data_IF_020909824123
#
_entry.id   IF_020909824123
#
_cell.length_a   1.000
_cell.length_b   1.000
_cell.length_c   1.000
_cell.angle_alpha   90.00
_cell.angle_beta   90.00
_cell.angle_gamma   90.00
#
_symmetry.space_group_name_H-M   'P 1'
#
loop_
_entity.id
_entity.type
_entity.pdbx_description
1 polymer ?
#
# COMPACT_ATOMS: atom_id res chain seq x y z
N UNK A 1 -8.92 38.86 3.33
CA UNK A 1 -10.34 37.47 4.06
C UNK A 1 -11.68 37.19 3.16
N UNK A 2 -11.80 36.00 2.33
CA UNK A 2 -12.90 35.85 1.54
C UNK A 2 -13.76 36.00 2.12
N UNK A 3 -15.22 36.95 1.64
CA UNK A 3 -16.29 36.64 2.57
C UNK A 3 -16.93 34.76 2.05
N UNK A 4 -18.19 35.03 3.18
CA UNK A 4 -18.85 33.20 3.10
C UNK A 4 -19.89 33.40 1.77
N UNK A 5 -19.87 34.49 1.14
CA UNK A 5 -20.48 33.97 -0.33
C UNK A 5 -19.25 33.53 -1.13
N UNK A 6 -18.23 34.05 -1.41
CA UNK A 6 -17.33 33.90 -2.16
C UNK A 6 -16.44 32.17 -1.55
N UNK A 7 -16.61 32.01 -0.36
CA UNK A 7 -16.40 30.90 0.14
C UNK A 7 -17.38 29.57 -0.33
N UNK A 8 -18.67 29.93 -0.27
CA UNK A 8 -20.05 29.18 -0.67
C UNK A 8 -19.50 28.84 -2.51
N UNK A 9 -19.25 29.78 -3.32
CA UNK A 9 -19.28 30.06 -4.81
C UNK A 9 -18.19 29.17 -5.30
N UNK A 10 -16.92 28.68 -4.30
CA UNK A 10 -15.64 28.27 -4.34
C UNK A 10 -16.12 26.55 -4.37
N UNK A 11 -16.62 26.70 -3.10
CA UNK A 11 -17.03 25.40 -2.53
C UNK A 11 -18.47 24.40 -3.45
N UNK A 12 -19.08 25.23 -4.43
CA UNK A 12 -20.44 25.26 -5.37
C UNK A 12 -19.43 24.45 -6.31
N UNK A 13 -18.51 25.28 -6.90
CA UNK A 13 -17.66 25.02 -8.05
C UNK A 13 -17.17 23.57 -7.43
N UNK A 14 -16.16 23.48 -7.07
CA UNK A 14 -15.20 22.25 -6.53
C UNK A 14 -16.48 21.20 -6.52
N UNK A 15 -17.53 20.90 -6.06
CA UNK A 15 -18.40 19.99 -5.75
C UNK A 15 -18.94 19.91 -6.99
N UNK A 16 -19.36 20.58 -8.18
CA UNK A 16 -19.72 20.54 -9.53
C UNK A 16 -18.38 19.69 -10.44
N UNK A 17 -17.42 20.30 -10.06
CA UNK A 17 -15.97 19.37 -10.15
C UNK A 17 -15.62 18.22 -10.27
N UNK A 18 -16.25 17.81 -8.72
CA UNK A 18 -15.95 16.60 -8.52
C UNK A 18 -17.13 15.69 -9.11
N UNK A 19 -18.19 16.18 -9.25
CA UNK A 19 -19.52 15.41 -10.15
C UNK A 19 -19.09 15.48 -11.48
N UNK A 20 -18.51 16.07 -12.34
CA UNK A 20 -18.28 15.60 -13.19
C UNK A 20 -16.82 15.19 -13.56
N UNK A 21 -16.10 15.35 -12.75
CA UNK A 21 -15.04 14.14 -12.50
C UNK A 21 -15.41 12.71 -12.03
N UNK A 22 -16.57 12.58 -10.89
CA UNK A 22 -16.95 11.50 -11.48
C UNK A 22 -17.91 10.34 -12.04
N UNK A 23 -18.76 11.01 -12.76
CA UNK A 23 -19.69 11.10 -14.07
C UNK A 23 -18.45 10.14 -15.35
N UNK A 24 -17.36 11.15 -15.07
CA UNK A 24 -16.31 10.60 -16.70
C UNK A 24 -15.89 9.41 -16.11
N UNK A 25 -15.82 9.31 -15.03
CA UNK A 25 -14.49 8.11 -14.31
C UNK A 25 -15.46 6.96 -14.31
N UNK A 26 -17.33 7.10 -13.95
CA UNK A 26 -18.43 5.51 -14.16
C UNK A 26 -18.22 6.00 -15.85
N UNK A 27 -18.32 6.17 -16.30
CA UNK A 27 -18.70 6.33 -17.98
C UNK A 27 -17.22 5.23 -18.12
N UNK A 28 -16.42 5.86 -17.95
CA UNK A 28 -14.83 4.76 -18.20
C UNK A 28 -15.22 3.32 -17.96
N UNK A 29 -15.96 3.18 -16.59
CA UNK A 29 -15.55 1.98 -15.91
C UNK A 29 -17.02 1.23 -16.58
N UNK A 30 -18.16 1.82 -17.30
CA UNK A 30 -19.00 0.92 -17.90
C UNK A 30 -18.34 1.13 -19.10
N UNK A 31 -17.99 1.25 -19.74
CA UNK A 31 -17.49 1.24 -21.25
C UNK A 31 -16.57 -0.17 -21.08
N UNK A 32 -15.64 -0.66 -20.27
CA UNK A 32 -15.06 -1.43 -19.73
C UNK A 32 -15.98 -2.86 -19.65
N UNK A 33 -17.39 -2.82 -18.90
CA UNK A 33 -18.24 -3.80 -18.88
C UNK A 33 -18.79 -4.29 -20.10
N UNK A 34 -18.71 -3.87 -21.00
CA UNK A 34 -19.42 -3.97 -22.50
C UNK A 34 -20.66 -4.01 -22.72
N UNK A 35 -21.58 -3.17 -21.87
CA UNK A 35 -22.98 -2.74 -21.86
C UNK A 35 -23.27 -1.96 -23.33
N UNK A 36 -24.41 -2.62 -23.78
CA UNK A 36 -24.95 -2.06 -24.65
C UNK A 36 -25.85 -0.98 -24.34
N UNK A 37 -25.46 0.73 -24.71
CA UNK A 37 -26.38 1.76 -24.41
C UNK A 37 -26.45 2.30 -23.45
N UNK A 38 -25.30 2.14 -22.46
CA UNK A 38 -25.86 2.87 -20.88
C UNK A 38 -26.28 4.21 -20.86
N UNK A 39 -27.13 4.44 -20.02
CA UNK A 39 -27.21 5.80 -20.00
C UNK A 39 -26.70 5.97 -18.35
N UNK A 40 -26.18 7.52 -18.37
CA UNK A 40 -25.76 7.91 -17.13
C UNK A 40 -25.96 9.33 -17.19
N UNK A 41 -26.65 9.42 -16.60
CA UNK A 41 -27.02 11.17 -16.33
C UNK A 41 -26.57 11.71 -15.04
N UNK A 42 -26.40 13.34 -14.59
CA UNK A 42 -26.54 13.76 -13.44
C UNK A 42 -27.97 14.01 -12.89
N UNK A 43 -28.35 13.80 -12.09
CA UNK A 43 -29.43 14.46 -11.29
C UNK A 43 -29.32 15.66 -10.02
N UNK A 44 -30.19 15.78 -9.68
CA UNK A 44 -30.35 16.90 -8.52
C UNK A 44 -29.68 16.78 -7.24
N UNK A 45 -28.59 17.37 -6.69
CA UNK A 45 -28.89 16.80 -5.36
C UNK A 45 -27.24 16.11 -5.58
N UNK A 46 -26.64 16.49 -6.40
CA UNK A 46 -24.98 15.84 -6.48
C UNK A 46 -24.93 14.42 -6.70
N UNK A 47 -26.32 13.93 -7.83
CA UNK A 47 -26.28 12.41 -7.85
C UNK A 47 -26.08 12.20 -9.33
N UNK A 48 -25.69 10.85 -9.43
CA UNK A 48 -25.82 10.39 -11.09
C UNK A 48 -26.31 8.74 -11.01
N UNK A 49 -27.45 8.97 -11.98
CA UNK A 49 -28.08 7.79 -12.02
C UNK A 49 -27.30 7.48 -13.62
N UNK A 50 -27.36 6.04 -13.13
CA UNK A 50 -27.00 5.03 -14.01
C UNK A 50 -27.56 3.81 -14.43
N UNK A 51 -28.22 3.49 -15.22
CA UNK A 51 -28.36 2.31 -16.32
C UNK A 51 -28.21 1.41 -16.60
N UNK A 52 -27.88 0.53 -16.34
CA UNK A 52 -27.04 -0.38 -17.31
C UNK A 52 -28.00 -1.59 -18.01
N UNK A 53 -28.75 -1.58 -19.21
CA UNK A 53 -29.96 -2.78 -19.63
C UNK A 53 -29.05 -3.70 -20.03
N UNK A 54 -29.49 -4.67 -19.84
CA UNK A 54 -28.65 -6.30 -20.53
C UNK A 54 -27.80 -6.16 -19.69
N UNK A 55 -27.23 -6.17 -18.36
CA UNK A 55 -26.35 -6.70 -17.37
C UNK A 55 -26.44 -7.98 -16.96
N UNK A 56 -25.79 -9.09 -16.80
CA UNK A 56 -25.90 -10.31 -17.14
C UNK A 56 -25.75 -10.38 -14.74
N UNK A 57 -24.17 -9.91 -14.97
CA UNK A 57 -23.93 -10.02 -13.39
C UNK A 57 -23.96 -8.63 -12.76
N UNK A 58 -25.07 -8.30 -12.07
CA UNK A 58 -25.55 -6.92 -11.12
C UNK A 58 -24.72 -6.42 -10.46
N UNK A 59 -24.36 -7.34 -9.40
CA UNK A 59 -22.92 -7.49 -8.39
C UNK A 59 -22.14 -7.09 -8.72
N UNK A 60 -21.11 -7.84 -9.46
CA UNK A 60 -19.84 -7.78 -10.13
C UNK A 60 -19.73 -6.57 -11.00
N UNK A 61 -20.84 -5.60 -11.17
CA UNK A 61 -21.37 -4.52 -12.32
C UNK A 61 -21.38 -3.33 -10.96
N UNK A 62 -22.15 -3.52 -9.77
CA UNK A 62 -21.86 -2.88 -8.41
C UNK A 62 -20.73 -2.54 -7.72
N UNK A 63 -20.07 -3.70 -7.82
CA UNK A 63 -18.95 -3.95 -7.25
C UNK A 63 -18.08 -3.11 -8.00
N UNK A 64 -17.64 -3.28 -9.51
CA UNK A 64 -16.93 -2.31 -10.29
C UNK A 64 -16.90 -0.80 -10.22
N UNK A 65 -18.14 -0.65 -10.25
CA UNK A 65 -18.78 1.06 -9.84
C UNK A 65 -18.24 1.88 -8.72
N UNK A 66 -18.40 0.66 -7.70
CA UNK A 66 -18.26 1.72 -6.01
C UNK A 66 -16.67 1.40 -5.86
N UNK A 67 -16.26 0.56 -6.44
CA UNK A 67 -14.67 0.68 -6.37
C UNK A 67 -13.97 2.09 -6.10
N UNK A 68 -13.71 2.34 -5.00
CA UNK A 68 -13.05 3.85 -4.69
C UNK A 68 -11.68 2.87 -4.25
N UNK A 69 -10.53 3.20 -5.35
CA UNK A 69 -8.93 2.51 -5.14
C UNK A 69 -8.43 3.95 -5.54
N UNK A 70 -7.23 4.96 -4.79
CA UNK A 70 -6.61 5.84 -5.16
C UNK A 70 -5.37 4.48 -6.21
N UNK A 71 -5.24 4.64 -7.37
CA UNK A 71 -3.69 4.51 -7.62
C UNK A 71 -2.75 5.09 -7.40
N UNK A 72 -1.97 4.50 -6.62
CA UNK A 72 -0.73 5.39 -6.61
C UNK A 72 0.76 4.81 -6.86
N UNK A 73 1.73 5.56 -8.00
CA UNK A 73 2.87 4.84 -7.87
C UNK A 73 4.39 5.10 -6.96
N UNK A 74 4.91 4.29 -6.56
CA UNK A 74 5.42 4.61 -5.41
C UNK A 74 7.21 4.06 -5.55
N UNK A 75 8.14 4.64 -5.55
CA UNK A 75 9.47 3.94 -5.88
C UNK A 75 9.48 2.79 -4.64
N UNK A 76 10.72 1.95 -4.37
CA UNK A 76 10.83 0.49 -3.40
C UNK A 76 12.24 1.07 -3.13
N UNK A 77 12.61 0.95 -1.93
CA UNK A 77 13.79 0.61 -2.01
C UNK A 77 14.19 -0.84 -2.39
N UNK A 78 15.06 -1.51 -2.52
CA UNK A 78 15.95 -2.80 -2.85
C UNK A 78 16.10 -3.36 -1.56
N UNK A 79 15.77 -4.49 -1.18
CA UNK A 79 16.08 -5.38 0.48
C UNK A 79 17.45 -5.04 0.86
N UNK A 80 18.55 -5.14 -0.18
CA UNK A 80 20.20 -4.52 0.17
C UNK A 80 20.16 -2.98 0.83
N UNK A 81 19.21 -2.33 0.33
CA UNK A 81 19.79 -0.62 0.18
C UNK A 81 19.14 -0.41 2.00
N UNK A 82 17.89 -1.40 2.58
CA UNK A 82 17.33 -1.21 3.81
C UNK A 82 18.08 -2.29 4.69
N UNK A 83 18.77 -3.47 3.98
CA UNK A 83 18.83 -4.36 5.63
C UNK A 83 19.38 -3.72 6.74
N UNK A 84 20.68 -3.07 6.68
CA UNK A 84 21.50 -2.38 7.89
C UNK A 84 19.99 -1.82 9.04
N UNK A 85 18.96 -1.22 8.08
CA UNK A 85 18.48 -0.48 9.05
C UNK A 85 17.18 -1.01 9.69
N UNK A 86 16.75 -2.49 8.91
CA UNK A 86 15.48 -2.93 9.71
C UNK A 86 16.66 -4.00 10.73
N UNK A 87 17.96 -4.98 10.23
CA UNK A 87 18.49 -5.46 11.55
C UNK A 87 19.05 -4.22 12.95
N UNK A 88 19.02 -2.99 12.48
CA UNK A 88 19.14 -2.26 13.45
C UNK A 88 17.59 -1.92 14.26
N UNK A 89 16.52 -2.11 13.57
CA UNK A 89 15.62 -1.64 14.15
C UNK A 89 15.76 -3.09 15.22
N UNK A 90 15.42 -4.28 14.62
CA UNK A 90 15.64 -5.89 15.65
C UNK A 90 16.44 -5.46 16.69
N UNK A 91 17.75 -5.28 16.34
CA UNK A 91 18.63 -4.68 17.81
C UNK A 91 18.20 -3.39 18.74
N UNK A 92 17.77 -2.90 18.27
CA UNK A 92 17.20 -2.10 19.27
C UNK A 92 15.42 -2.47 19.63
N UNK A 93 14.63 -2.68 18.97
CA UNK A 93 13.85 -3.36 20.06
C UNK A 93 14.47 -4.93 21.21
N UNK A 94 15.04 -5.59 20.46
CA UNK A 94 15.81 -6.74 21.60
C UNK A 94 16.25 -6.03 22.88
N UNK A 95 17.19 -4.75 22.51
CA UNK A 95 17.70 -4.16 23.75
C UNK A 95 16.50 -3.53 24.46
N UNK A 96 15.73 -2.76 24.08
CA UNK A 96 14.45 -2.02 24.69
C UNK A 96 13.60 -3.12 25.42
N UNK A 97 13.22 -4.73 25.04
CA UNK A 97 12.64 -5.49 25.21
C UNK A 97 12.98 -6.67 26.31
N UNK A 98 14.27 -6.59 25.71
CA UNK A 98 15.49 -7.74 26.81
C UNK A 98 16.73 -7.27 27.22
N UNK A 99 16.75 -5.93 28.34
CA UNK A 99 17.99 -5.58 28.10
C UNK A 99 19.28 -6.69 29.09
N UNK A 100 18.52 -7.15 30.04
CA UNK A 100 19.08 -8.17 30.42
C UNK A 100 20.17 -9.74 29.71
N UNK A 101 19.52 -9.47 28.57
CA UNK A 101 20.48 -10.17 27.04
C UNK A 101 21.63 -9.50 26.72
N UNK A 102 21.41 -8.37 26.76
CA UNK A 102 22.42 -6.89 26.13
C UNK A 102 24.15 -6.69 27.00
N UNK A 103 23.76 -6.82 28.38
CA UNK A 103 24.42 -6.44 29.43
C UNK A 103 25.94 -7.03 29.36
N UNK A 104 26.85 -6.25 30.40
CA UNK A 104 28.18 -7.07 30.39
C UNK A 104 27.75 -8.48 30.87
N UNK A 105 27.19 -9.00 31.40
CA UNK A 105 26.76 -10.02 32.26
C UNK A 105 25.61 -11.08 31.20
N UNK A 106 25.56 -10.23 30.07
CA UNK A 106 24.94 -11.59 29.37
C UNK A 106 25.63 -13.06 29.04
N UNK A 107 24.63 -13.70 28.88
CA UNK A 107 24.37 -15.42 29.18
C UNK A 107 25.58 -15.05 27.17
N UNK A 108 26.91 -16.19 27.26
CA UNK A 108 26.98 -15.95 25.84
C UNK A 108 26.09 -17.08 24.58
N UNK A 109 26.37 -16.72 23.19
CA UNK A 109 25.24 -16.58 22.19
C UNK A 109 25.46 -18.35 22.17
N UNK A 110 26.18 -19.09 22.55
CA UNK A 110 26.10 -20.43 22.36
C UNK A 110 25.26 -21.33 23.56
N UNK A 111 25.10 -20.64 24.69
CA UNK A 111 24.61 -20.56 25.71
C UNK A 111 22.93 -20.00 25.96
N UNK A 112 22.31 -18.92 24.96
CA UNK A 112 21.12 -18.95 24.73
C UNK A 112 20.04 -20.04 24.91
N UNK A 113 18.94 -20.18 25.30
CA UNK A 113 18.03 -21.06 25.06
C UNK A 113 17.35 -20.15 23.98
N UNK A 114 16.16 -21.21 23.27
CA UNK A 114 15.74 -20.40 21.93
C UNK A 114 14.81 -19.95 22.16
N UNK A 115 14.22 -19.32 23.59
CA UNK A 115 13.38 -18.50 24.13
C UNK A 115 14.08 -17.03 24.15
N UNK A 116 15.21 -17.19 24.54
CA UNK A 116 16.34 -15.70 24.83
C UNK A 116 16.70 -15.56 23.14
N UNK A 117 16.94 -16.43 22.38
CA UNK A 117 17.39 -15.68 21.16
C UNK A 117 16.46 -15.30 20.11
N UNK A 118 15.13 -15.76 20.50
CA UNK A 118 13.41 -14.96 20.01
C UNK A 118 13.64 -13.55 20.73
N UNK A 119 13.80 -13.57 22.10
CA UNK A 119 13.84 -12.00 22.85
C UNK A 119 15.00 -11.46 21.96
N UNK A 120 16.00 -11.76 21.85
CA UNK A 120 17.23 -11.07 21.58
C UNK A 120 16.56 -10.44 20.02
N UNK A 121 15.88 -11.40 19.53
CA UNK A 121 15.67 -11.00 17.39
C UNK A 121 14.27 -10.85 18.17
N UNK A 122 13.32 -9.65 18.66
CA UNK A 122 12.24 -10.21 18.57
C UNK A 122 11.37 -10.22 16.78
N UNK A 123 11.87 -9.11 16.09
CA UNK A 123 11.04 -8.95 15.32
C UNK A 123 11.80 -10.23 13.82
N UNK A 124 12.75 -10.72 13.92
CA UNK A 124 13.20 -11.57 13.33
C UNK A 124 12.31 -12.98 13.37
N UNK A 125 12.18 -13.38 14.91
CA UNK A 125 11.38 -13.99 15.42
C UNK A 125 10.00 -14.60 14.47
N UNK A 126 9.66 -13.40 14.06
CA UNK A 126 8.52 -13.73 13.09
C UNK A 126 8.59 -13.15 11.65
N UNK A 127 9.78 -12.42 11.56
CA UNK A 127 10.06 -11.67 10.11
C UNK A 127 10.92 -12.64 9.45
N UNK A 128 10.97 -12.81 8.71
CA UNK A 128 12.11 -13.35 7.55
C UNK A 128 12.35 -12.61 6.31
N UNK A 129 13.81 -11.73 6.24
CA UNK A 129 14.37 -11.11 5.43
C UNK A 129 14.70 -11.90 4.13
N UNK A 130 14.31 -11.40 3.33
CA UNK A 130 14.79 -11.58 1.92
C UNK A 130 16.06 -11.04 1.57
N UNK A 131 17.01 -12.33 1.82
CA UNK A 131 18.60 -12.08 1.23
C UNK A 131 19.46 -12.73 0.11
N UNK A 132 18.68 -13.89 -0.39
CA UNK A 132 18.65 -14.48 -1.13
C UNK A 132 18.95 -14.09 -2.74
N UNK A 133 18.46 -12.91 -3.11
CA UNK A 133 18.78 -11.87 -4.31
C UNK A 133 17.79 -10.68 -4.02
N UNK A 134 18.77 -10.16 -4.92
CA UNK A 134 18.32 -8.24 -4.61
C UNK A 134 17.25 -7.82 -5.64
N UNK A 135 16.03 -7.70 -4.74
CA UNK A 135 14.40 -7.55 -5.02
C UNK A 135 13.87 -6.60 -3.87
N UNK A 136 12.96 -5.43 -4.49
CA UNK A 136 11.41 -4.75 -3.59
C UNK A 136 10.92 -5.34 -2.69
N UNK A 137 11.32 -6.51 -2.73
CA UNK A 137 10.80 -6.99 -1.56
C UNK A 137 11.95 -7.17 0.34
N UNK A 138 11.14 -6.65 1.16
CA UNK A 138 12.20 -7.28 2.26
C UNK A 138 12.68 -8.15 2.99
N UNK A 139 11.10 -8.85 2.45
CA UNK A 139 10.87 -9.99 3.90
C UNK A 139 10.00 -10.55 3.52
N UNK A 140 9.39 -11.94 4.40
CA UNK A 140 7.79 -12.58 4.59
C UNK A 140 7.75 -12.60 5.84
N UNK A 141 6.32 -12.39 6.22
CA UNK A 141 5.78 -13.27 7.20
C UNK A 141 4.47 -13.88 7.05
N UNK A 142 4.19 -14.69 8.21
CA UNK A 142 3.14 -15.64 8.10
C UNK A 142 1.90 -14.60 8.13
N UNK A 143 0.87 -14.71 7.41
CA UNK A 143 -0.48 -13.55 7.51
C UNK A 143 -1.18 -13.90 9.12
N UNK A 144 -0.70 -14.64 10.34
CA UNK A 144 -0.91 -14.99 11.27
C UNK A 144 -0.49 -13.97 11.96
N UNK A 145 0.94 -13.46 11.80
CA UNK A 145 2.11 -12.55 12.65
C UNK A 145 2.21 -11.65 12.01
N UNK A 146 1.48 -11.24 10.90
CA UNK A 146 1.48 -9.76 10.22
C UNK A 146 1.38 -8.79 11.53
N UNK A 147 0.28 -8.51 12.03
CA UNK A 147 -0.35 -7.29 12.94
C UNK A 147 0.86 -7.71 14.43
N UNK A 148 1.48 -8.99 14.63
CA UNK A 148 2.64 -8.91 15.77
C UNK A 148 3.66 -8.21 15.05
N UNK A 149 4.08 -8.14 13.91
CA UNK A 149 5.41 -7.52 12.86
C UNK A 149 5.08 -5.76 13.03
N UNK A 150 3.71 -5.83 12.82
CA UNK A 150 3.21 -4.32 12.89
C UNK A 150 3.57 -3.72 14.32
N UNK A 151 3.17 -4.23 15.20
CA UNK A 151 2.96 -3.87 16.51
C UNK A 151 4.86 -3.96 16.94
N UNK A 152 5.45 -4.33 16.48
CA UNK A 152 7.47 -4.45 16.93
C UNK A 152 7.19 -2.89 15.88
N UNK A 153 7.01 -2.81 14.87
CA UNK A 153 7.69 -1.97 13.56
C UNK A 153 7.08 -0.52 13.88
N UNK A 154 6.18 -0.39 15.02
CA UNK A 154 5.07 0.64 15.32
C UNK A 154 5.88 1.53 16.58
N UNK A 155 6.59 0.30 17.14
CA UNK A 155 7.40 1.01 18.41
C UNK A 155 8.65 2.23 18.15
N UNK A 156 8.86 3.15 19.16
CA UNK A 156 9.42 3.97 18.83
C UNK A 156 11.29 4.09 18.60
N UNK A 157 11.74 2.56 19.23
CA UNK A 157 12.73 2.29 19.17
C UNK A 157 13.49 1.64 17.78
N UNK A 158 11.89 0.63 16.71
CA UNK A 158 11.92 0.58 15.93
C UNK A 158 12.09 1.88 14.71
N UNK A 159 10.78 2.70 14.80
CA UNK A 159 10.60 3.93 14.06
C UNK A 159 12.32 4.75 13.96
N UNK A 160 12.78 4.95 15.21
CA UNK A 160 14.18 5.79 15.11
C UNK A 160 15.22 4.24 14.28
N UNK A 161 15.19 3.76 14.25
CA UNK A 161 15.96 3.36 13.05
C UNK A 161 15.96 3.30 11.76
N UNK A 162 14.91 2.55 11.53
CA UNK A 162 14.27 2.75 10.36
C UNK A 162 14.58 3.96 9.65
N UNK A 163 14.42 5.30 10.33
CA UNK A 163 14.12 6.76 10.15
C UNK A 163 12.43 7.06 8.87
N UNK A 164 12.19 8.50 8.66
CA UNK A 164 10.95 8.88 8.20
C UNK A 164 10.70 8.60 6.73
N UNK A 165 11.91 8.56 5.88
CA UNK A 165 11.93 8.44 4.74
C UNK A 165 11.37 7.35 3.88
N UNK A 166 11.36 6.22 4.93
CA UNK A 166 10.56 5.05 3.85
C UNK A 166 9.13 4.51 5.48
N UNK A 167 8.46 3.93 4.00
CA UNK A 167 7.02 3.48 4.77
C UNK A 167 7.10 1.97 4.44
N UNK A 168 6.79 1.56 5.29
CA UNK A 168 6.66 -0.41 5.21
C UNK A 168 4.83 -0.34 4.87
N UNK A 169 4.99 -1.25 3.64
CA UNK A 169 3.18 -1.26 3.07
C UNK A 169 3.66 -3.45 2.88
N UNK A 170 2.58 -4.21 3.41
CA UNK A 170 1.98 -5.31 2.91
C UNK A 170 1.65 -5.61 1.94
N UNK A 171 2.04 -6.55 0.75
CA UNK A 171 1.65 -7.16 -0.36
C UNK A 171 0.09 -7.55 0.42
N UNK A 172 -0.89 -6.57 -0.82
CA UNK A 172 -2.62 -6.44 -0.83
C UNK A 172 -3.06 -8.25 -0.76
N UNK A 173 -2.60 -9.17 -1.48
CA UNK A 173 -3.20 -10.44 -2.30
C UNK A 173 -1.75 -11.17 -1.67
N UNK A 174 -1.50 -12.11 -1.37
CA UNK A 174 -0.56 -13.50 -1.94
C UNK A 174 -2.05 -14.18 -2.05
N UNK A 175 -0.91 -14.86 -3.07
CA UNK A 175 -1.23 -16.75 -3.28
C UNK A 175 -1.15 -17.52 -2.26
N UNK A 176 0.07 -17.57 -1.53
CA UNK A 176 0.72 -18.20 -0.75
C UNK A 176 0.04 -17.64 1.05
N UNK A 177 0.01 -18.58 1.96
CA UNK A 177 0.49 -17.93 3.68
C UNK A 177 1.04 -17.26 4.45
N UNK A 178 2.24 -16.61 3.41
CA UNK A 178 2.92 -15.38 3.84
C UNK A 178 2.74 -14.13 2.81
N UNK A 179 2.66 -13.19 4.11
CA UNK A 179 2.83 -11.62 3.16
C UNK A 179 3.91 -10.80 3.21
N UNK A 180 4.47 -10.66 1.58
CA UNK A 180 5.35 -9.72 1.72
C UNK A 180 5.37 -8.11 2.12
N UNK A 181 6.71 -8.21 2.70
CA UNK A 181 6.49 -6.33 2.93
C UNK A 181 7.87 -5.79 1.69
N UNK A 182 7.05 -4.74 1.82
CA UNK A 182 7.61 -3.44 0.75
C UNK A 182 8.34 -2.46 1.33
N UNK A 183 9.16 -1.97 1.47
CA UNK A 183 9.39 -0.28 1.51
C UNK A 183 9.48 0.30 0.52
N UNK A 184 8.76 1.06 0.75
CA UNK A 184 8.69 2.28 -0.26
C UNK A 184 9.18 4.14 -0.08
N UNK A 185 9.43 4.72 -0.60
CA UNK A 185 10.27 6.06 -0.33
C UNK A 185 9.35 6.72 -0.18
N UNK A 186 9.94 7.38 1.16
CA UNK A 186 8.47 8.11 1.44
C UNK A 186 9.23 9.64 1.27
N UNK A 187 10.04 10.08 0.44
CA UNK A 187 10.97 11.55 0.81
C UNK A 187 10.36 12.47 1.51
N UNK A 188 8.60 12.88 1.06
CA UNK A 188 8.59 13.93 1.65
C UNK A 188 7.47 13.60 3.18
N UNK A 189 7.76 12.48 3.26
CA UNK A 189 7.34 12.14 5.10
C UNK A 189 6.08 12.43 5.14
N UNK A 190 5.21 12.65 3.87
CA UNK A 190 3.87 12.98 4.14
C UNK A 190 2.63 12.16 3.36
N UNK A 191 3.45 11.42 3.08
CA UNK A 191 2.52 9.88 2.91
C UNK A 191 2.24 9.70 1.28
N UNK A 192 2.46 10.95 0.05
CA UNK A 192 1.92 11.31 -1.04
C UNK A 192 2.76 10.77 -2.02
N UNK A 193 2.11 9.79 -2.84
CA UNK A 193 2.78 9.40 -3.82
C UNK A 193 3.57 10.49 -4.93
N UNK A 194 4.60 10.04 -5.57
CA UNK A 194 4.70 11.12 -6.72
C UNK A 194 3.86 11.44 -7.69
N UNK A 195 3.68 10.32 -8.51
CA UNK A 195 2.71 9.82 -9.44
C UNK A 195 1.39 9.01 -9.15
N UNK A 196 -0.03 9.58 -9.40
CA UNK A 196 -1.12 8.91 -9.18
C UNK A 196 -2.15 8.33 -10.54
N UNK A 197 -2.82 7.81 -10.00
CA UNK A 197 -3.89 7.36 -11.27
C UNK A 197 -4.17 8.09 -12.30
N UNK A 198 -4.12 10.08 -11.72
CA UNK A 198 -4.48 11.01 -12.26
C UNK A 198 -3.48 11.49 -13.35
N UNK A 199 -2.00 11.02 -13.52
CA UNK A 199 -1.16 10.96 -14.83
C UNK A 199 -1.19 9.89 -15.62
N UNK A 200 -2.04 9.31 -15.37
CA UNK A 200 -2.27 8.14 -16.25
C UNK A 200 -3.04 8.59 -17.52
N UNK A 201 -2.14 8.82 -18.89
CA UNK A 201 -2.93 8.61 -20.42
C UNK A 201 -3.48 8.05 -20.75
N UNK A 202 -3.39 6.84 -21.20
CA UNK A 202 -3.39 5.63 -21.72
C UNK A 202 -2.94 4.39 -20.82
N UNK A 203 -4.25 3.24 -20.52
CA UNK A 203 -3.84 2.11 -20.05
C UNK A 203 -4.82 0.86 -20.95
N UNK A 204 -4.19 -0.31 -21.11
CA UNK A 204 -4.48 -0.87 -22.35
C UNK A 204 -3.63 -2.36 -21.62
N UNK A 205 -4.32 -3.38 -21.64
CA UNK A 205 -4.07 -4.64 -21.91
C UNK A 205 -3.28 -5.07 -23.10
N UNK A 206 -1.65 -5.91 -22.72
CA UNK A 206 -1.06 -6.21 -23.94
C UNK A 206 -0.06 -6.92 -23.34
N UNK A 207 0.59 -8.17 -24.38
CA UNK A 207 1.84 -9.33 -23.81
C UNK A 207 2.59 -8.85 -23.51
N UNK A 208 3.51 -9.30 -22.48
CA UNK A 208 5.27 -9.28 -22.67
C UNK A 208 5.72 -9.95 -23.74
N UNK A 209 6.90 -10.07 -23.20
CA UNK A 209 8.34 -11.04 -24.74
C UNK A 209 7.73 -12.81 -24.14
N UNK A 210 7.13 -13.29 -22.73
CA UNK A 210 6.75 -14.37 -22.86
C UNK A 210 5.52 -14.88 -22.99
N UNK A 211 4.45 -13.83 -23.51
CA UNK A 211 3.43 -13.82 -23.85
C UNK A 211 2.36 -14.06 -22.61
N UNK A 212 2.82 -13.44 -21.23
CA UNK A 212 2.15 -12.88 -20.29
C UNK A 212 1.21 -12.19 -20.40
N UNK A 213 0.18 -11.74 -19.95
CA UNK A 213 -0.78 -10.85 -19.82
C UNK A 213 -0.38 -10.00 -18.73
N UNK A 214 -0.06 -8.35 -19.46
CA UNK A 214 0.61 -7.18 -18.92
C UNK A 214 -0.79 -6.15 -18.94
N UNK A 215 -0.53 -4.81 -18.21
CA UNK A 215 -1.24 -3.74 -18.48
C UNK A 215 -0.19 -2.84 -18.87
N UNK A 216 -0.21 -2.26 -19.81
CA UNK A 216 0.62 -0.67 -20.38
C UNK A 216 0.01 0.39 -20.20
N UNK A 217 1.18 1.12 -19.50
CA UNK A 217 0.18 2.51 -19.46
C UNK A 217 1.62 3.33 -19.55
N UNK A 218 1.08 4.69 -19.84
CA UNK A 218 1.57 5.71 -20.65
C UNK A 218 1.27 7.04 -19.61
N UNK A 219 2.01 7.83 -18.89
CA UNK A 219 2.04 8.30 -17.60
C UNK A 219 2.57 9.79 -18.26
#
# INVERSE_FOLDING_TARGET
QSTDEEIFLILQNESNTAIDNTESIIRKRIDQLGVAQPNVQKVSGGRILVELPGIDDRERARKQLKSTANLEFWETYFNDEIFARVSAANNALGRAMSPELFGADAPADSLLTLEQQRAMNPLFAYFQLETQRRSSVVGYTAFADTNRVNDLLRRPEAKQALQSDLRLMWEAKSTQNFAALYAIKDESGKGKAKLSGKSIIDARVSYDEIGDVVVSMTM
#
